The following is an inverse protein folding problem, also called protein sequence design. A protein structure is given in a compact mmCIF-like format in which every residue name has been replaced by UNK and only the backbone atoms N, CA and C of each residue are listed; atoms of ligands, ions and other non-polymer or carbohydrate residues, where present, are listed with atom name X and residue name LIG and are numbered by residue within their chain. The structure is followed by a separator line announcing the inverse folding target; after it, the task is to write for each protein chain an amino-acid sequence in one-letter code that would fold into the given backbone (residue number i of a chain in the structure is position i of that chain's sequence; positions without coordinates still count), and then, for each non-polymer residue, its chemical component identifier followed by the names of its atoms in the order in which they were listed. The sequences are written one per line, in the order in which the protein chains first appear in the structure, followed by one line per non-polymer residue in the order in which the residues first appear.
data_IF_239665589462
#
_entry.id   IF_239665589462
#
_cell.length_a   1.000
_cell.length_b   1.000
_cell.length_c   1.000
_cell.angle_alpha   90.00
_cell.angle_beta   90.00
_cell.angle_gamma   90.00
#
_symmetry.space_group_name_H-M   'P 1'
#
loop_
_entity.id
_entity.type
_entity.pdbx_description
1 polymer ?
#
# COMPACT_ATOMS: atom_id res chain seq x y z
N UNK A 1 13.61 -49.11 -6.12
CA UNK A 1 14.05 -47.69 -5.06
C UNK A 1 13.56 -46.63 -5.82
N UNK A 2 12.40 -46.22 -5.43
CA UNK A 2 11.44 -45.11 -5.99
C UNK A 2 12.22 -43.99 -5.56
N UNK A 3 12.45 -42.69 -5.72
CA UNK A 3 13.18 -41.40 -5.61
C UNK A 3 12.38 -40.37 -5.21
N UNK A 4 11.61 -40.09 -4.27
CA UNK A 4 10.79 -39.50 -3.82
C UNK A 4 11.73 -37.78 -3.99
N UNK A 5 11.44 -36.95 -5.42
CA UNK A 5 11.83 -35.37 -5.36
C UNK A 5 11.20 -35.01 -4.79
N UNK A 6 11.86 -34.57 -3.37
CA UNK A 6 11.50 -33.27 -2.86
C UNK A 6 11.86 -32.04 -3.35
N UNK A 7 11.35 -31.08 -4.38
CA UNK A 7 11.34 -30.00 -4.60
C UNK A 7 10.91 -29.11 -3.94
N UNK A 8 12.06 -28.45 -3.50
CA UNK A 8 12.31 -27.38 -2.59
C UNK A 8 11.66 -26.25 -3.07
N UNK A 9 10.11 -26.39 -2.56
CA UNK A 9 9.65 -24.65 -2.59
C UNK A 9 10.47 -23.94 -2.84
N UNK A 10 10.50 -22.87 -3.82
CA UNK A 10 11.43 -21.38 -3.70
C UNK A 10 10.65 -21.12 -3.20
N UNK A 11 11.10 -19.49 -2.22
CA UNK A 11 10.04 -19.04 -1.10
C UNK A 11 9.90 -17.76 -2.71
N UNK A 12 8.82 -17.48 -2.87
CA UNK A 12 8.45 -16.67 -3.69
C UNK A 12 8.53 -14.74 -3.11
N UNK A 13 9.50 -14.27 -3.49
CA UNK A 13 9.29 -13.09 -3.11
C UNK A 13 8.69 -12.31 -4.51
N UNK A 14 7.60 -11.04 -3.40
CA UNK A 14 6.76 -10.34 -4.00
C UNK A 14 7.62 -9.30 -4.69
N UNK A 15 6.77 -8.63 -5.80
CA UNK A 15 7.14 -7.36 -6.14
C UNK A 15 7.22 -6.47 -5.13
N UNK A 16 6.46 -6.22 -4.56
CA UNK A 16 6.37 -5.43 -3.54
C UNK A 16 7.42 -5.27 -2.15
N UNK A 17 7.99 -6.49 -1.90
CA UNK A 17 9.45 -7.11 -1.32
C UNK A 17 10.31 -6.54 -2.10
N UNK A 18 10.60 -6.71 -3.56
CA UNK A 18 11.57 -5.97 -4.06
C UNK A 18 11.87 -4.87 -4.39
N UNK A 19 10.30 -4.25 -4.15
CA UNK A 19 10.71 -2.67 -4.29
C UNK A 19 10.54 -2.03 -2.94
N UNK A 20 10.53 -2.64 -1.69
CA UNK A 20 10.24 -1.72 -0.54
C UNK A 20 9.20 -1.21 -0.15
N UNK A 21 8.25 -1.86 -0.63
CA UNK A 21 6.99 -1.04 -0.42
C UNK A 21 5.97 -1.91 0.31
N UNK A 22 5.49 -0.77 1.42
CA UNK A 22 4.37 -0.98 2.40
C UNK A 22 3.55 -1.72 1.77
N UNK A 23 2.89 -1.00 0.66
CA UNK A 23 1.36 -1.66 0.00
C UNK A 23 1.95 -2.45 -0.85
N UNK A 24 0.72 -3.28 -0.75
CA UNK A 24 0.41 -4.65 -1.89
C UNK A 24 0.40 -4.47 -3.41
N UNK A 25 2.09 -4.67 -4.31
CA UNK A 25 2.04 -3.78 -5.44
C UNK A 25 0.80 -5.26 -6.37
N UNK A 26 0.82 -6.66 -5.72
CA UNK A 26 0.42 -7.44 -6.17
C UNK A 26 -1.22 -6.86 -7.06
N UNK A 27 -1.75 -6.88 -5.57
CA UNK A 27 -3.20 -6.39 -5.33
C UNK A 27 -3.78 -5.26 -6.46
N UNK A 28 -2.54 -4.34 -6.39
CA UNK A 28 -2.91 -3.17 -7.40
C UNK A 28 -3.13 -3.37 -8.44
N UNK A 29 -1.85 -4.27 -9.20
CA UNK A 29 -2.11 -4.91 -10.54
C UNK A 29 -3.77 -5.75 -10.55
N UNK A 30 -3.84 -6.41 -9.72
CA UNK A 30 -4.78 -7.28 -10.07
C UNK A 30 -6.52 -6.37 -9.94
N UNK A 31 -6.72 -5.18 -8.97
CA UNK A 31 -7.35 -4.22 -9.18
C UNK A 31 -7.55 -3.60 -10.58
N UNK A 32 -6.53 -3.33 -10.91
CA UNK A 32 -6.54 -2.33 -12.40
C UNK A 32 -6.85 -3.63 -13.41
N UNK A 33 -6.56 -4.77 -13.46
CA UNK A 33 -7.49 -5.42 -14.49
C UNK A 33 -8.60 -5.92 -14.58
N UNK A 34 -9.41 -5.91 -12.81
CA UNK A 34 -10.36 -5.90 -12.84
C UNK A 34 -11.61 -4.45 -12.67
N UNK A 35 -10.91 -3.39 -12.85
CA UNK A 35 -11.67 -2.15 -12.69
C UNK A 35 -11.49 -1.55 -14.32
N UNK A 36 -11.41 -2.34 -15.42
CA UNK A 36 -11.14 -2.35 -16.69
C UNK A 36 -10.93 -0.99 -17.00
N UNK A 37 -9.94 -0.72 -16.44
CA UNK A 37 -9.05 0.78 -16.49
C UNK A 37 -8.17 0.31 -18.09
N UNK A 38 -7.69 -0.27 -18.89
CA UNK A 38 -7.25 -0.15 -19.67
C UNK A 38 -7.14 -1.80 -20.21
N UNK A 39 -7.19 -2.02 -21.50
CA UNK A 39 -7.19 -3.06 -22.38
C UNK A 39 -5.81 -3.55 -22.34
N UNK A 40 -4.66 -3.51 -21.63
CA UNK A 40 -3.45 -3.98 -21.16
C UNK A 40 -2.81 -2.96 -20.03
N UNK A 41 -2.26 -3.93 -18.51
CA UNK A 41 -1.43 -3.27 -18.11
C UNK A 41 -0.68 -3.01 -17.68
N UNK A 42 0.48 -2.30 -17.84
CA UNK A 42 1.73 -2.47 -18.23
C UNK A 42 2.23 -2.86 -16.54
N UNK A 43 3.55 -3.23 -16.94
CA UNK A 43 4.42 -3.99 -15.22
C UNK A 43 4.63 -2.92 -14.40
N UNK A 44 5.01 -1.74 -14.97
CA UNK A 44 5.53 -0.79 -13.98
C UNK A 44 3.96 -0.21 -13.08
N UNK A 45 3.31 0.18 -13.96
CA UNK A 45 1.78 0.81 -13.75
C UNK A 45 1.43 0.38 -11.95
N UNK A 46 0.98 -0.72 -11.63
CA UNK A 46 0.75 -1.14 -10.49
C UNK A 46 2.19 -0.94 -9.05
N UNK A 47 3.50 -0.45 -9.63
CA UNK A 47 4.30 -0.16 -8.39
C UNK A 47 4.48 1.17 -8.87
N UNK A 48 4.15 2.14 -9.88
CA UNK A 48 3.78 3.78 -9.44
C UNK A 48 2.50 3.98 -8.94
N UNK A 49 1.38 3.44 -9.22
CA UNK A 49 0.42 3.42 -8.49
C UNK A 49 0.96 2.93 -7.08
N UNK A 50 0.94 2.06 -6.37
CA UNK A 50 1.10 1.68 -5.03
C UNK A 50 2.20 2.73 -4.30
N UNK A 51 3.45 3.22 -5.54
CA UNK A 51 4.73 4.24 -4.60
C UNK A 51 3.46 5.54 -4.35
N UNK A 52 2.36 5.80 -5.44
CA UNK A 52 2.16 7.06 -5.24
C UNK A 52 0.83 7.01 -3.58
N UNK A 53 0.19 6.00 -4.06
CA UNK A 53 -0.85 5.71 -3.28
C UNK A 53 0.08 5.86 -1.31
N UNK A 54 0.95 4.37 -1.81
CA UNK A 54 1.83 4.62 -0.03
C UNK A 54 2.31 6.42 0.82
N UNK A 55 3.13 6.91 -0.14
CA UNK A 55 3.15 8.62 -0.44
C UNK A 55 2.24 8.93 0.72
N UNK A 56 0.91 9.12 -0.38
CA UNK A 56 -0.14 9.98 0.53
C UNK A 56 -0.62 9.66 1.55
N UNK A 57 -1.37 8.04 1.70
CA UNK A 57 -0.96 7.69 2.81
C UNK A 57 -0.34 8.14 4.25
N UNK A 58 1.13 8.01 4.02
CA UNK A 58 2.06 8.16 4.96
C UNK A 58 1.96 9.66 5.24
N UNK A 59 1.87 10.92 4.50
CA UNK A 59 1.82 11.88 4.78
C UNK A 59 0.42 12.05 5.79
N UNK A 60 -0.44 11.80 5.03
CA UNK A 60 -1.96 11.76 5.91
C UNK A 60 -1.48 11.18 6.95
N UNK A 61 -1.36 10.50 7.45
CA UNK A 61 -0.92 9.50 8.59
C UNK A 61 -0.50 10.31 9.97
N UNK A 62 1.12 10.47 8.59
CA UNK A 62 2.08 11.55 9.58
C UNK A 62 1.26 12.63 10.66
N UNK A 63 0.30 13.80 9.51
CA UNK A 63 -0.21 14.81 9.96
C UNK A 63 -1.35 14.46 10.83
N UNK A 64 -2.54 13.53 10.78
CA UNK A 64 -3.37 13.18 11.59
C UNK A 64 -3.23 12.22 13.23
N UNK A 65 -1.79 11.47 13.14
CA UNK A 65 -1.38 11.08 14.02
C UNK A 65 -0.48 12.21 14.81
N UNK A 66 0.32 13.39 14.74
CA UNK A 66 -0.05 14.45 15.35
C UNK A 66 -0.61 14.99 15.95
N UNK A 67 -1.61 15.25 15.17
CA UNK A 67 -3.39 15.63 15.79
C UNK A 67 -4.25 14.80 16.81
N UNK A 68 -3.57 13.61 16.49
CA UNK A 68 -4.03 12.70 17.88
C UNK A 68 -3.15 12.72 19.40
N UNK A 69 -2.08 12.98 19.01
CA UNK A 69 -0.98 13.15 20.06
C UNK A 69 -1.16 14.57 20.70
N UNK A 70 -1.48 15.59 20.21
CA UNK A 70 -1.93 16.69 20.37
C UNK A 70 -2.99 17.02 21.21
N UNK A 71 -4.28 15.89 20.93
CA UNK A 71 -5.27 15.74 21.39
C UNK A 71 -4.80 14.55 22.59
N UNK A 72 -4.01 14.54 23.23
CA UNK A 72 -3.92 13.71 24.37
C UNK A 72 -4.49 12.18 24.10
N UNK A 73 -4.23 11.72 22.87
CA UNK A 73 -4.44 10.54 21.94
C UNK A 73 -3.70 9.52 22.14
N UNK A 74 -3.34 8.09 22.64
CA UNK A 74 -2.68 7.57 22.38
C UNK A 74 -2.43 6.74 21.10
N UNK A 75 -4.26 7.00 20.10
CA UNK A 75 -4.57 5.88 19.16
C UNK A 75 -5.22 7.04 18.21
N UNK A 76 -5.30 6.99 17.21
CA UNK A 76 -5.77 7.70 15.86
C UNK A 76 -7.52 7.54 15.75
N UNK A 77 -8.38 8.45 15.40
CA UNK A 77 -9.65 8.45 15.57
C UNK A 77 -10.24 8.92 14.58
N UNK A 78 -11.30 8.54 13.77
CA UNK A 78 -12.18 9.12 12.65
C UNK A 78 -12.00 10.82 12.89
N UNK A 79 -12.12 11.57 13.81
CA UNK A 79 -12.47 12.72 13.99
C UNK A 79 -11.00 13.74 13.50
N UNK A 80 -9.78 12.86 13.76
CA UNK A 80 -8.13 13.43 14.18
C UNK A 80 -7.78 13.48 12.04
N UNK A 81 -8.26 12.45 11.86
CA UNK A 81 -8.54 12.13 10.12
C UNK A 81 -9.22 13.44 9.68
N UNK A 82 -10.32 13.88 10.20
CA UNK A 82 -10.99 14.81 9.30
C UNK A 82 -10.78 16.39 9.69
N UNK A 83 -9.80 16.36 11.32
CA UNK A 83 -9.64 17.45 11.36
C UNK A 83 -8.64 18.09 10.43
N UNK A 84 -7.46 16.80 9.89
CA UNK A 84 -6.74 17.59 8.80
C UNK A 84 -6.97 17.17 7.33
N UNK A 85 -8.50 17.10 7.47
CA UNK A 85 -8.63 17.00 5.61
C UNK A 85 -9.80 18.11 5.50
N UNK A 86 -10.59 18.74 6.57
CA UNK A 86 -11.18 19.75 6.59
C UNK A 86 -10.27 20.97 6.68
N UNK A 87 -9.70 20.97 7.81
CA UNK A 87 -8.49 22.34 8.19
C UNK A 87 -7.31 22.74 6.68
N UNK A 88 -7.21 21.45 6.41
CA UNK A 88 -6.56 21.29 4.93
C UNK A 88 -6.46 22.29 3.96
N UNK A 89 -6.14 23.90 4.15
CA UNK A 89 -6.31 25.04 3.10
C UNK A 89 -5.38 24.44 1.81
N UNK A 90 -5.88 23.63 1.16
CA UNK A 90 -5.17 23.25 -0.19
C UNK A 90 -6.30 23.91 -1.59
#
# INVERSE_FOLDING_TARGET
MDVRTHSSSVKATTRAELAGFSFYVDRVHRMLLRGNCAHCVSDIAPVCLAAVLEYLVAELLGVACGVAVDNERGCMFPRHLHMVICEDES
#
